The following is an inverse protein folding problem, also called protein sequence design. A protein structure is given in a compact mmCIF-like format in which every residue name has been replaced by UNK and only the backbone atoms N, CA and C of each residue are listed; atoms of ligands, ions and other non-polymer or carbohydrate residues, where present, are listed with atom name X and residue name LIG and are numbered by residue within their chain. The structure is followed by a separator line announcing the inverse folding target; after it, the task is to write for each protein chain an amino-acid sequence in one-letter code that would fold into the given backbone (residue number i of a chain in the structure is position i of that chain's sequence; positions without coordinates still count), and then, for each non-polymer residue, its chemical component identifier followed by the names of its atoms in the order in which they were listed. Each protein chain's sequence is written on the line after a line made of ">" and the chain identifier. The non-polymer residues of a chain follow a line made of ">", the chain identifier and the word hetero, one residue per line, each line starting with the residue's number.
data_IF_767428195990
#
_entry.id   IF_767428195990
#
_cell.length_a   1.000
_cell.length_b   1.000
_cell.length_c   1.000
_cell.angle_alpha   90.00
_cell.angle_beta   90.00
_cell.angle_gamma   90.00
#
_symmetry.space_group_name_H-M   'P 1'
#
loop_
_entity.id
_entity.type
_entity.pdbx_description
1 polymer ?
#
# COMPACT_ATOMS: atom_id res chain seq x y z
N UNK A 1 -4.74 5.66 -5.82
CA UNK A 1 -3.41 6.29 -5.29
C UNK A 1 -3.35 6.18 -3.83
N UNK A 2 -2.42 5.72 -3.03
CA UNK A 2 -1.85 5.47 -2.07
C UNK A 2 -1.38 6.52 -1.03
N UNK A 3 -2.10 7.06 -0.29
CA UNK A 3 -1.60 8.44 0.63
C UNK A 3 -1.36 7.64 1.74
N UNK A 4 0.02 8.00 2.02
CA UNK A 4 0.86 7.48 3.09
C UNK A 4 0.85 8.39 4.56
N UNK A 5 0.84 8.39 5.83
CA UNK A 5 1.02 8.54 6.65
C UNK A 5 2.11 8.15 7.44
N UNK A 6 3.24 8.51 7.64
CA UNK A 6 4.32 7.96 8.20
C UNK A 6 4.79 8.62 9.23
N UNK A 7 5.70 8.00 10.24
CA UNK A 7 5.61 8.56 11.59
C UNK A 7 7.14 8.59 11.57
N UNK A 8 8.35 9.52 12.97
CA UNK A 8 9.29 9.73 12.80
C UNK A 8 9.68 10.11 14.21
N UNK A 9 10.47 9.43 14.80
CA UNK A 9 11.15 10.41 16.34
C UNK A 9 10.65 9.40 17.23
N UNK A 10 9.90 8.62 17.16
CA UNK A 10 9.54 7.24 18.02
C UNK A 10 10.51 7.32 19.02
N UNK A 11 10.49 7.26 20.92
CA UNK A 11 11.13 7.34 21.58
C UNK A 11 12.87 6.23 21.50
N UNK A 12 12.39 5.04 20.93
CA UNK A 12 13.50 4.09 20.90
C UNK A 12 13.65 4.17 19.42
N UNK A 13 13.62 4.74 18.74
CA UNK A 13 14.34 4.91 17.21
C UNK A 13 15.31 5.47 16.98
N UNK A 14 16.35 4.51 16.33
CA UNK A 14 17.79 5.10 15.80
C UNK A 14 17.35 6.46 14.54
N UNK A 15 18.82 6.68 14.52
CA UNK A 15 19.02 7.17 13.29
C UNK A 15 19.24 6.46 11.92
N UNK A 16 19.85 5.16 12.44
CA UNK A 16 19.82 3.95 11.40
C UNK A 16 18.06 3.82 10.95
N UNK A 17 17.24 3.93 11.38
CA UNK A 17 16.35 3.25 11.57
C UNK A 17 15.45 4.08 10.69
N UNK A 18 15.45 5.30 11.03
CA UNK A 18 14.83 6.34 10.28
C UNK A 18 15.16 6.42 8.79
N UNK A 19 16.98 6.43 8.74
CA UNK A 19 17.52 6.25 7.45
C UNK A 19 17.00 5.00 6.63
N UNK A 20 16.87 3.66 6.78
CA UNK A 20 16.07 2.30 6.38
C UNK A 20 14.93 2.90 6.14
N UNK A 21 13.90 3.64 6.87
CA UNK A 21 12.62 4.15 6.78
C UNK A 21 12.39 5.06 5.52
N UNK A 22 13.43 5.71 5.19
CA UNK A 22 13.57 6.71 4.50
C UNK A 22 13.64 6.24 2.78
N UNK A 23 14.19 5.04 2.67
CA UNK A 23 14.84 3.89 1.84
C UNK A 23 13.83 2.83 1.33
N UNK A 24 12.83 2.78 2.35
CA UNK A 24 11.99 1.83 1.87
C UNK A 24 10.85 3.00 1.19
N UNK A 25 10.45 3.89 1.49
CA UNK A 25 10.07 5.44 0.96
C UNK A 25 9.86 5.66 -0.10
N UNK A 26 11.56 5.84 -0.28
CA UNK A 26 12.06 6.17 -2.15
C UNK A 26 11.85 4.69 -3.03
N UNK A 27 11.92 3.13 -2.36
CA UNK A 27 11.38 2.66 -3.27
C UNK A 27 9.92 2.57 -3.40
N UNK A 28 9.30 2.65 -2.28
CA UNK A 28 7.30 2.96 -2.82
C UNK A 28 7.53 3.97 -3.95
N UNK A 29 7.81 4.94 -3.71
CA UNK A 29 8.07 6.19 -4.63
C UNK A 29 8.25 5.54 -6.07
N UNK A 30 9.45 5.38 -6.16
CA UNK A 30 9.90 5.20 -7.76
C UNK A 30 9.52 3.97 -8.26
N UNK A 31 8.64 2.77 -7.28
CA UNK A 31 7.88 1.39 -7.83
C UNK A 31 6.07 2.15 -8.26
N UNK A 32 5.98 3.99 -7.99
CA UNK A 32 4.88 3.89 -8.47
C UNK A 32 3.50 3.47 -7.26
N UNK A 33 3.56 2.96 -5.80
CA UNK A 33 2.91 2.58 -5.27
C UNK A 33 2.09 3.58 -4.44
N UNK A 34 3.21 4.68 -3.96
CA UNK A 34 2.39 5.72 -3.42
C UNK A 34 2.44 7.19 -3.96
N UNK A 35 1.54 7.61 -3.81
CA UNK A 35 1.34 9.00 -4.49
C UNK A 35 1.74 10.10 -4.10
N UNK A 36 1.55 10.12 -2.75
CA UNK A 36 2.12 11.04 -1.96
C UNK A 36 1.89 10.66 -0.39
N UNK A 37 2.70 11.20 0.72
CA UNK A 37 2.60 10.69 1.86
C UNK A 37 3.38 12.03 2.55
N UNK A 38 2.89 11.94 4.04
CA UNK A 38 3.40 12.66 5.22
C UNK A 38 4.26 12.43 6.05
N UNK A 39 5.36 12.99 6.77
CA UNK A 39 5.41 12.30 7.95
C UNK A 39 5.19 13.09 9.34
N UNK A 40 4.77 12.69 9.91
CA UNK A 40 4.43 13.06 11.35
C UNK A 40 5.75 13.27 12.35
N UNK A 41 5.97 13.66 13.25
CA UNK A 41 6.90 13.60 14.21
C UNK A 41 5.99 13.19 15.37
N UNK A 42 6.39 12.60 16.06
CA UNK A 42 5.78 11.43 17.08
C UNK A 42 5.57 12.45 18.49
N UNK A 43 4.60 12.66 18.50
CA UNK A 43 3.78 13.07 19.78
C UNK A 43 3.36 12.00 20.30
N UNK A 44 3.74 12.03 22.23
CA UNK A 44 3.74 11.37 23.47
C UNK A 44 2.19 12.18 23.86
N UNK A 45 1.58 10.65 23.94
CA UNK A 45 0.19 11.43 24.89
C UNK A 45 -0.36 10.52 26.12
N UNK A 46 -1.28 11.49 26.68
CA UNK A 46 -0.44 11.24 28.20
C UNK A 46 -1.27 9.35 28.41
N UNK A 47 -2.18 9.25 27.49
CA UNK A 47 -2.80 8.02 27.39
C UNK A 47 -1.89 7.01 26.29
N UNK A 48 -0.84 7.13 25.84
CA UNK A 48 -0.02 6.39 25.36
C UNK A 48 0.70 5.33 25.99
N UNK A 49 1.09 4.27 25.22
CA UNK A 49 2.09 3.24 26.58
C UNK A 49 3.15 4.18 27.09
N UNK A 50 3.44 4.94 26.42
CA UNK A 50 5.14 5.47 26.02
C UNK A 50 5.09 6.94 27.52
N UNK A 51 3.60 7.30 27.46
CA UNK A 51 3.12 8.39 28.23
C UNK A 51 2.92 7.98 29.34
N UNK A 52 1.95 6.66 29.60
CA UNK A 52 1.63 5.87 30.76
C UNK A 52 3.12 5.82 31.61
N UNK A 53 3.96 5.46 30.86
CA UNK A 53 5.30 4.16 31.46
C UNK A 53 6.50 4.88 30.65
N UNK A 54 6.49 5.81 31.01
CA UNK A 54 8.12 6.65 30.26
C UNK A 54 9.03 5.90 30.40
N UNK A 55 9.83 5.49 31.36
CA UNK A 55 11.06 4.92 32.11
C UNK A 55 11.23 3.78 30.89
N UNK A 56 9.98 2.95 30.66
CA UNK A 56 10.37 1.57 30.13
C UNK A 56 10.58 2.06 28.21
N UNK A 57 10.14 3.14 28.02
CA UNK A 57 10.60 3.37 26.60
C UNK A 57 11.54 4.42 26.78
N UNK A 58 12.61 4.39 27.51
CA UNK A 58 13.78 5.54 27.74
C UNK A 58 13.71 7.00 28.05
N UNK A 59 12.63 7.59 27.83
CA UNK A 59 11.94 9.04 27.92
C UNK A 59 11.83 9.57 29.06
N UNK A 60 12.29 10.95 29.60
CA UNK A 60 11.91 11.45 30.44
C UNK A 60 10.66 12.47 30.47
N UNK A 61 9.54 12.68 30.85
CA UNK A 61 8.79 13.77 30.99
C UNK A 61 9.01 15.32 31.14
N UNK A 62 8.59 16.12 30.17
CA UNK A 62 9.05 17.68 30.62
C UNK A 62 7.70 18.37 30.97
N UNK A 63 8.09 18.85 32.46
CA UNK A 63 6.56 19.78 32.55
C UNK A 63 5.26 18.81 33.26
N UNK A 64 4.24 19.86 33.75
CA UNK A 64 3.25 19.04 34.10
C UNK A 64 2.65 18.18 33.25
N UNK A 65 1.77 17.58 33.85
CA UNK A 65 0.99 16.47 32.98
C UNK A 65 -0.16 17.84 32.34
N UNK A 66 -0.28 17.66 31.02
CA UNK A 66 -1.35 18.45 30.48
C UNK A 66 -3.07 18.11 31.04
N UNK A 67 -3.62 19.20 31.14
CA UNK A 67 -4.89 18.75 31.65
C UNK A 67 -5.45 18.12 30.36
N UNK A 68 -5.90 16.78 30.80
CA UNK A 68 -6.67 15.62 29.70
C UNK A 68 -7.80 16.42 28.65
N UNK A 69 -8.33 17.13 29.10
CA UNK A 69 -9.66 17.66 27.93
C UNK A 69 -9.27 18.51 27.28
N UNK A 70 -8.10 19.27 27.11
CA UNK A 70 -7.94 20.47 26.47
C UNK A 70 -6.48 20.18 25.48
N UNK A 71 -5.47 19.53 26.09
CA UNK A 71 -4.30 19.07 25.66
C UNK A 71 -3.86 17.49 26.15
N UNK A 72 -3.56 16.14 25.57
CA UNK A 72 -2.81 15.51 25.60
C UNK A 72 -1.58 14.92 25.58
N UNK A 73 -0.86 16.02 24.80
CA UNK A 73 0.41 15.67 24.47
C UNK A 73 1.22 16.12 25.75
N UNK A 74 2.20 15.40 25.51
CA UNK A 74 3.00 15.29 26.87
C UNK A 74 4.72 15.42 26.33
N UNK A 75 5.22 16.67 26.70
CA UNK A 75 6.70 17.29 26.08
C UNK A 75 7.52 15.74 27.18
N UNK A 76 8.70 15.46 26.34
CA UNK A 76 9.28 14.76 26.81
C UNK A 76 10.73 14.83 26.44
N UNK A 77 12.09 14.14 27.02
CA UNK A 77 13.32 13.77 26.60
C UNK A 77 13.70 12.85 26.64
N UNK A 78 14.42 12.37 25.58
CA UNK A 78 15.03 10.70 25.46
C UNK A 78 16.69 11.70 25.20
N UNK A 79 17.45 10.40 24.76
CA UNK A 79 18.49 10.10 24.93
C UNK A 79 18.76 9.52 23.53
N UNK A 80 18.54 9.56 22.65
CA UNK A 80 18.43 9.36 21.10
C UNK A 80 19.86 9.73 20.10
N UNK A 81 20.05 10.25 20.86
CA UNK A 81 21.71 10.64 19.95
C UNK A 81 22.12 11.75 18.76
N UNK A 82 20.60 12.03 18.31
CA UNK A 82 20.59 12.77 16.97
C UNK A 82 19.90 14.08 17.12
N UNK A 83 19.71 15.12 16.50
CA UNK A 83 18.90 16.18 16.27
C UNK A 83 17.56 16.00 15.68
N UNK A 84 16.24 15.92 15.91
CA UNK A 84 15.12 15.06 15.67
C UNK A 84 14.60 16.30 14.77
N UNK A 85 14.85 17.54 15.05
CA UNK A 85 14.37 18.79 13.94
C UNK A 85 15.41 18.68 12.65
N UNK A 86 16.60 18.63 12.97
CA UNK A 86 17.43 18.54 11.01
C UNK A 86 16.93 17.06 10.35
N UNK A 87 16.92 16.09 11.45
CA UNK A 87 15.79 14.73 10.54
C UNK A 87 14.74 14.94 9.99
N UNK A 88 14.02 15.67 10.67
CA UNK A 88 12.91 16.16 10.24
C UNK A 88 12.56 16.81 8.89
N UNK A 89 13.65 18.01 9.19
CA UNK A 89 14.06 18.52 7.63
C UNK A 89 14.33 17.67 6.67
N UNK A 90 15.14 16.93 6.69
CA UNK A 90 15.86 16.19 5.94
C UNK A 90 14.52 15.08 5.56
N UNK A 91 13.77 14.58 6.01
CA UNK A 91 12.87 13.23 6.01
C UNK A 91 11.67 14.39 4.89
N UNK A 92 11.04 15.58 5.39
CA UNK A 92 9.97 16.44 4.32
C UNK A 92 11.08 17.23 3.18
N UNK A 93 12.05 17.33 3.21
CA UNK A 93 12.61 17.97 1.84
C UNK A 93 12.77 16.76 1.19
N UNK A 94 13.30 15.50 1.48
CA UNK A 94 13.41 14.48 0.43
C UNK A 94 11.93 13.83 0.12
N UNK A 95 10.80 13.64 0.83
CA UNK A 95 9.43 13.39 0.17
C UNK A 95 8.95 14.37 -0.27
N UNK A 96 9.61 15.80 -0.39
CA UNK A 96 8.62 16.24 -1.41
C UNK A 96 9.20 16.49 -2.27
N UNK A 97 10.74 16.07 -2.65
CA UNK A 97 11.13 16.11 -3.69
C UNK A 97 10.31 14.98 -4.65
N UNK A 98 10.75 13.56 -4.11
CA UNK A 98 10.07 12.32 -4.29
C UNK A 98 8.61 12.26 -4.76
N UNK A 99 7.80 13.08 -4.47
CA UNK A 99 6.18 13.50 -4.78
C UNK A 99 6.49 14.54 -5.66
N UNK A 100 7.05 15.14 -6.69
CA UNK A 100 7.13 15.62 -7.59
C UNK A 100 8.31 14.68 -8.67
N UNK A 101 8.67 13.89 -8.31
CA UNK A 101 8.83 12.75 -9.30
C UNK A 101 11.04 13.02 -8.69
N UNK A 102 10.99 13.68 -8.65
CA UNK A 102 12.34 14.22 -8.13
C UNK A 102 13.59 13.74 -7.14
N UNK A 103 15.08 13.07 -7.26
CA UNK A 103 15.95 12.96 -6.26
C UNK A 103 15.77 11.54 -6.13
N UNK A 104 14.83 10.59 -6.90
CA UNK A 104 14.18 9.10 -6.75
C UNK A 104 15.89 7.94 -7.00
N UNK A 105 17.08 8.73 -7.63
CA UNK A 105 18.01 8.14 -7.98
C UNK A 105 19.30 8.69 -6.77
N UNK A 106 18.60 9.20 -5.91
CA UNK A 106 19.64 10.31 -5.12
C UNK A 106 20.12 8.94 -3.81
N UNK A 107 21.28 8.39 -3.43
CA UNK A 107 21.34 7.50 -2.23
C UNK A 107 20.92 8.91 -0.97
N UNK A 108 19.72 8.03 -0.14
CA UNK A 108 18.92 8.45 0.96
C UNK A 108 19.88 9.41 1.87
N UNK A 109 21.11 8.88 2.48
CA UNK A 109 22.24 9.27 3.76
C UNK A 109 22.35 10.82 2.78
N UNK A 110 21.80 11.24 1.41
CA UNK A 110 22.52 12.14 1.25
C UNK A 110 21.49 13.44 1.39
N UNK A 111 20.40 13.21 1.98
CA UNK A 111 19.48 13.93 2.76
C UNK A 111 19.89 14.50 3.84
N UNK A 112 20.49 13.61 4.61
CA UNK A 112 21.05 13.83 6.10
C UNK A 112 22.15 14.38 6.36
N UNK A 113 22.43 15.41 7.36
CA UNK A 113 23.77 15.82 7.51
C UNK A 113 24.64 14.31 8.38
N UNK A 114 24.07 13.36 8.82
CA UNK A 114 24.95 12.63 9.18
C UNK A 114 25.48 11.23 7.77
N UNK A 115 26.49 11.24 7.94
CA UNK A 115 27.42 9.57 7.04
C UNK A 115 26.24 8.31 7.14
N UNK A 116 24.98 8.38 7.35
CA UNK A 116 24.75 6.62 7.98
C UNK A 116 23.95 6.20 6.41
N UNK A 117 24.38 5.03 5.87
CA UNK A 117 24.34 4.34 4.96
C UNK A 117 22.95 3.76 5.18
N UNK A 118 21.88 3.39 4.56
CA UNK A 118 21.06 2.51 4.54
C UNK A 118 21.62 0.73 4.59
N UNK A 119 20.78 0.22 5.34
CA UNK A 119 21.20 -1.26 5.49
C UNK A 119 19.82 -2.09 4.58
N UNK A 120 18.92 -1.24 4.12
CA UNK A 120 17.82 -2.32 3.46
C UNK A 120 18.45 -2.29 1.97
N UNK A 121 17.79 -3.51 1.53
CA UNK A 121 18.25 -4.01 0.18
C UNK A 121 17.53 -2.85 -1.03
N UNK A 122 18.26 -2.63 -2.07
CA UNK A 122 17.49 -1.81 -3.13
C UNK A 122 16.68 -2.33 -3.86
N UNK A 123 16.38 -3.71 -3.86
CA UNK A 123 15.57 -4.50 -4.53
C UNK A 123 14.31 -4.95 -3.74
N UNK A 124 13.88 -4.50 -2.47
CA UNK A 124 13.42 -4.75 -1.40
C UNK A 124 11.99 -4.85 -1.51
N UNK A 125 11.62 -3.89 -2.36
CA UNK A 125 10.10 -3.18 -3.05
C UNK A 125 10.10 -3.98 -4.65
N UNK A 126 11.15 -3.44 -5.41
CA UNK A 126 10.69 -4.48 -6.78
C UNK A 126 11.05 -6.13 -6.73
N UNK A 127 12.03 -6.38 -5.63
CA UNK A 127 12.17 -8.26 -5.52
C UNK A 127 10.33 -8.58 -5.08
N UNK A 128 9.26 -7.94 -4.22
CA UNK A 128 8.19 -8.26 -3.64
C UNK A 128 7.33 -7.66 -5.36
N UNK A 129 7.53 -6.73 -6.39
CA UNK A 129 6.91 -6.61 -7.14
C UNK A 129 6.74 -7.60 -8.61
N UNK A 130 7.73 -8.30 -8.39
CA UNK A 130 8.03 -9.40 -8.99
C UNK A 130 6.85 -9.95 -9.62
N UNK A 131 6.08 -9.51 -11.00
CA UNK A 131 5.19 -9.42 -11.27
C UNK A 131 4.95 -11.55 -11.11
N UNK A 132 3.94 -12.56 -10.99
CA UNK A 132 3.98 -13.87 -11.01
C UNK A 132 4.54 -14.33 -12.87
N UNK A 133 5.48 -15.07 -12.91
CA UNK A 133 5.87 -15.24 -14.68
C UNK A 133 4.05 -15.86 -15.21
N UNK A 134 4.36 -15.71 -16.28
CA UNK A 134 3.05 -15.88 -17.34
C UNK A 134 2.50 -17.36 -17.05
N UNK A 135 3.64 -18.02 -16.42
CA UNK A 135 2.72 -19.42 -15.46
C UNK A 135 2.19 -19.59 -14.61
N UNK A 136 0.79 -18.29 -14.66
CA UNK A 136 0.29 -18.28 -13.70
C UNK A 136 -0.47 -19.53 -13.15
N UNK A 137 0.40 -20.55 -12.36
CA UNK A 137 -0.45 -21.41 -11.77
C UNK A 137 -1.93 -21.56 -11.43
N UNK A 138 -2.79 -21.74 -11.98
CA UNK A 138 -4.25 -22.21 -12.13
C UNK A 138 -4.46 -22.80 -10.84
N UNK A 139 -4.60 -22.16 -9.65
CA UNK A 139 -4.83 -22.77 -8.33
C UNK A 139 -6.36 -22.59 -7.58
N UNK A 140 -7.30 -23.64 -8.16
CA UNK A 140 -8.23 -23.96 -7.83
C UNK A 140 -8.82 -23.47 -6.01
N UNK A 141 -7.69 -23.09 -5.22
CA UNK A 141 -8.38 -22.95 -3.98
C UNK A 141 -7.96 -21.19 -3.63
N UNK A 142 -7.00 -20.94 -4.48
CA UNK A 142 -7.23 -19.61 -4.67
C UNK A 142 -8.53 -18.67 -4.38
N UNK A 143 -8.59 -17.72 -3.65
CA UNK A 143 -9.91 -17.05 -4.12
C UNK A 143 -9.43 -16.05 -4.68
N UNK A 144 -11.03 -15.38 -5.22
CA UNK A 144 -11.17 -14.27 -5.81
C UNK A 144 -11.81 -12.95 -4.96
N UNK A 145 -11.45 -11.90 -5.32
CA UNK A 145 -12.49 -10.64 -4.31
C UNK A 145 -12.17 -9.43 -5.46
N UNK A 146 -13.67 -8.78 -5.85
CA UNK A 146 -14.00 -7.73 -6.11
C UNK A 146 -13.38 -6.27 -5.50
N UNK A 147 -12.45 -5.93 -5.72
CA UNK A 147 -12.26 -4.55 -4.63
C UNK A 147 -12.31 -3.24 -6.02
N UNK A 148 -12.86 -3.59 -7.26
CA UNK A 148 -13.20 -2.67 -8.74
C UNK A 148 -14.05 -1.98 -8.06
N UNK A 149 -13.84 -0.36 -8.97
CA UNK A 149 -15.34 0.25 -8.99
C UNK A 149 -16.29 -0.57 -9.77
N UNK A 150 -17.60 0.34 -10.31
CA UNK A 150 -18.42 -0.35 -10.98
C UNK A 150 -18.46 -1.11 -12.33
N UNK A 151 -18.79 -1.89 -12.81
CA UNK A 151 -18.44 -2.93 -13.61
C UNK A 151 -20.16 -2.81 -14.15
N UNK A 152 -20.51 -2.42 -15.76
CA UNK A 152 -22.10 -2.04 -16.17
C UNK A 152 -21.69 -2.88 -17.63
N UNK A 153 -23.02 -3.44 -17.81
CA UNK A 153 -23.12 -4.30 -19.12
C UNK A 153 -23.50 -3.22 -20.06
N UNK A 154 -22.27 -2.94 -21.21
CA UNK A 154 -23.12 -2.49 -22.49
C UNK A 154 -23.02 -3.30 -23.96
N UNK A 155 -23.58 -2.58 -24.85
CA UNK A 155 -23.93 -3.90 -26.50
C UNK A 155 -22.88 -4.61 -26.46
N UNK A 156 -21.55 -3.84 -26.15
CA UNK A 156 -20.13 -4.91 -27.00
C UNK A 156 -19.67 -5.31 -26.16
N UNK A 157 -20.01 -5.78 -24.83
CA UNK A 157 -18.97 -6.51 -23.83
C UNK A 157 -19.64 -5.52 -22.15
N UNK A 158 -18.41 -5.18 -21.57
CA UNK A 158 -18.50 -4.79 -20.72
C UNK A 158 -17.52 -2.86 -20.31
N UNK A 159 -18.42 -1.91 -19.41
CA UNK A 159 -17.47 -1.29 -19.29
C UNK A 159 -17.12 -0.94 -17.52
N UNK A 160 -15.86 -1.00 -17.75
CA UNK A 160 -14.97 -1.08 -16.53
C UNK A 160 -14.72 0.32 -15.81
N UNK A 161 -15.20 0.78 -14.62
CA UNK A 161 -14.72 2.18 -14.13
C UNK A 161 -13.96 2.02 -12.62
N UNK A 162 -12.96 3.15 -12.55
CA UNK A 162 -12.17 2.65 -11.46
C UNK A 162 -12.45 4.41 -10.68
N UNK A 163 -11.63 4.85 -9.81
CA UNK A 163 -11.50 5.95 -9.04
C UNK A 163 -10.96 7.20 -10.04
N UNK A 164 -10.29 6.71 -10.72
CA UNK A 164 -9.27 7.27 -11.84
C UNK A 164 -9.68 7.29 -13.53
N UNK A 165 -10.21 5.95 -13.99
CA UNK A 165 -9.91 5.34 -15.64
C UNK A 165 -11.06 4.56 -15.51
N UNK A 166 -11.79 4.88 -17.09
CA UNK A 166 -12.91 3.87 -17.74
C UNK A 166 -12.10 2.94 -18.42
N UNK A 167 -12.68 1.89 -18.73
CA UNK A 167 -12.39 0.48 -19.61
C UNK A 167 -13.61 0.17 -20.33
N UNK A 168 -13.64 0.41 -21.39
CA UNK A 168 -14.48 -0.56 -22.54
C UNK A 168 -13.53 -1.95 -22.44
N UNK A 169 -14.20 -2.74 -22.57
CA UNK A 169 -14.03 -4.21 -23.06
C UNK A 169 -14.56 -4.86 -23.95
N UNK A 170 -14.21 -5.39 -25.22
CA UNK A 170 -15.17 -6.46 -25.61
C UNK A 170 -15.47 -7.67 -25.86
N UNK A 171 -16.45 -8.38 -24.94
CA UNK A 171 -16.77 -9.75 -24.88
C UNK A 171 -18.40 -10.22 -25.69
N UNK A 172 -18.57 -11.52 -25.57
CA UNK A 172 -19.53 -12.25 -26.25
C UNK A 172 -20.33 -11.62 -25.02
N UNK A 173 -22.02 -11.92 -25.21
CA UNK A 173 -23.04 -11.74 -24.40
C UNK A 173 -22.66 -12.62 -23.58
N UNK A 174 -22.45 -13.85 -23.28
CA UNK A 174 -22.29 -14.69 -22.06
C UNK A 174 -21.11 -14.51 -21.72
N UNK A 175 -20.16 -13.93 -21.74
CA UNK A 175 -18.88 -13.79 -21.11
C UNK A 175 -19.16 -12.44 -19.99
N UNK A 176 -19.68 -11.53 -20.74
CA UNK A 176 -20.00 -10.50 -20.20
C UNK A 176 -20.95 -10.32 -19.12
N UNK A 177 -22.20 -11.94 -19.29
CA UNK A 177 -23.03 -11.51 -18.21
C UNK A 177 -22.15 -12.51 -16.92
N UNK A 178 -21.52 -13.80 -17.46
CA UNK A 178 -20.24 -13.99 -16.75
C UNK A 178 -19.99 -13.01 -15.89
N UNK A 179 -19.23 -12.51 -16.49
CA UNK A 179 -18.15 -11.33 -15.36
C UNK A 179 -18.87 -10.35 -14.38
N UNK A 180 -19.65 -10.15 -14.55
CA UNK A 180 -21.13 -9.30 -14.07
C UNK A 180 -21.75 -9.89 -12.89
N UNK A 181 -21.65 -11.53 -13.31
CA UNK A 181 -22.63 -12.30 -11.89
C UNK A 181 -20.66 -12.63 -11.02
N UNK A 182 -20.07 -12.77 -11.38
CA UNK A 182 -18.87 -13.27 -11.06
C UNK A 182 -17.65 -11.64 -10.17
N UNK A 183 -18.26 -10.26 -10.59
CA UNK A 183 -18.08 -9.33 -10.06
C UNK A 183 -18.92 -8.72 -8.83
N UNK A 184 -20.34 -9.26 -8.98
CA UNK A 184 -21.15 -9.34 -8.05
C UNK A 184 -20.95 -9.94 -6.89
N UNK A 185 -20.86 -11.87 -6.80
CA UNK A 185 -20.81 -12.54 -5.90
C UNK A 185 -19.50 -12.43 -4.99
N UNK A 186 -18.36 -11.92 -6.08
CA UNK A 186 -17.10 -11.40 -5.39
C UNK A 186 -17.03 -10.20 -4.74
N UNK A 187 -17.66 -9.72 -4.90
CA UNK A 187 -18.23 -8.16 -4.26
C UNK A 187 -18.65 -7.80 -2.75
N UNK A 188 -19.36 -9.73 -2.74
CA UNK A 188 -20.57 -9.42 -1.62
C UNK A 188 -19.91 -10.82 -0.66
N UNK A 189 -19.40 -11.49 -1.27
CA UNK A 189 -19.17 -12.95 -0.88
C UNK A 189 -18.09 -12.89 0.33
N UNK A 190 -18.54 -13.19 1.66
CA UNK A 190 -17.86 -13.49 3.03
C UNK A 190 -17.73 -15.14 3.54
N UNK A 191 -16.96 -16.40 3.13
CA UNK A 191 -15.45 -15.63 2.87
C UNK A 191 -15.30 -15.50 1.42
N UNK A 192 -14.42 -15.04 1.33
CA UNK A 192 -14.06 -14.86 -0.71
C UNK A 192 -14.45 -16.30 -1.30
N UNK A 193 -14.77 -15.83 -2.77
CA UNK A 193 -14.96 -17.08 -3.74
C UNK A 193 -13.82 -17.78 -3.82
N UNK A 194 -13.70 -19.31 -4.18
CA UNK A 194 -12.72 -19.89 -4.67
C UNK A 194 -12.93 -19.85 -6.05
N UNK A 195 -11.60 -20.01 -6.48
CA UNK A 195 -11.64 -19.93 -8.48
C UNK A 195 -11.95 -21.21 -8.68
N UNK A 196 -11.56 -22.54 -7.72
CA UNK A 196 -12.33 -23.47 -8.29
C UNK A 196 -14.09 -23.40 -8.87
N UNK A 197 -14.48 -22.85 -7.94
CA UNK A 197 -16.31 -22.33 -8.17
C UNK A 197 -16.42 -21.33 -9.42
N UNK A 198 -15.90 -20.50 -9.37
CA UNK A 198 -15.63 -19.26 -10.56
C UNK A 198 -15.39 -20.30 -12.00
N UNK A 199 -15.01 -21.33 -12.16
CA UNK A 199 -14.19 -22.40 -13.47
C UNK A 199 -15.65 -23.03 -13.49
N UNK A 200 -16.43 -23.26 -12.36
CA UNK A 200 -17.18 -24.63 -12.34
C UNK A 200 -18.46 -23.17 -13.21
N UNK A 201 -18.98 -22.16 -12.78
CA UNK A 201 -19.90 -21.41 -12.87
C UNK A 201 -19.55 -20.86 -14.35
N UNK A 202 -17.79 -20.51 -15.10
CA UNK A 202 -18.22 -20.18 -16.14
C UNK A 202 -18.39 -21.56 -17.19
N UNK A 203 -18.53 -22.62 -16.70
CA UNK A 203 -19.46 -23.74 -17.77
C UNK A 203 -20.59 -23.44 -18.34
N UNK A 204 -21.54 -22.72 -17.18
CA UNK A 204 -22.62 -22.43 -17.51
C UNK A 204 -22.90 -21.36 -18.79
N UNK A 205 -21.94 -20.65 -19.29
CA UNK A 205 -22.09 -19.18 -19.64
C UNK A 205 -21.25 -19.33 -20.83
N UNK A 206 -20.16 -20.56 -20.76
CA UNK A 206 -19.42 -20.83 -21.84
C UNK A 206 -19.10 -22.60 -22.56
N UNK A 207 -19.16 -23.02 -23.41
CA UNK A 207 -18.40 -24.08 -23.54
C UNK A 207 -16.93 -23.77 -23.96
N UNK A 208 -16.14 -22.87 -23.73
CA UNK A 208 -15.03 -22.86 -23.96
C UNK A 208 -14.26 -23.13 -22.87
N UNK A 209 -12.89 -23.52 -22.25
CA UNK A 209 -12.27 -23.61 -21.43
C UNK A 209 -12.16 -22.18 -20.43
N UNK A 210 -12.47 -22.43 -19.56
CA UNK A 210 -11.80 -21.15 -18.06
C UNK A 210 -10.94 -20.60 -18.36
N UNK A 211 -9.59 -21.58 -18.71
CA UNK A 211 -8.14 -21.50 -18.88
C UNK A 211 -7.92 -20.34 -19.92
N UNK A 212 -8.84 -20.37 -21.03
CA UNK A 212 -8.42 -19.57 -22.29
C UNK A 212 -8.98 -18.51 -21.53
N UNK A 213 -10.00 -17.58 -21.06
CA UNK A 213 -10.22 -16.40 -20.28
C UNK A 213 -9.31 -15.86 -19.18
N UNK A 214 -9.11 -17.11 -18.32
CA UNK A 214 -8.26 -16.65 -16.91
C UNK A 214 -6.65 -16.27 -17.69
N UNK A 215 -6.28 -16.75 -18.61
CA UNK A 215 -4.86 -16.26 -19.26
C UNK A 215 -5.20 -15.56 -20.44
N UNK A 216 -6.60 -14.49 -20.51
CA UNK A 216 -6.31 -13.63 -21.46
C UNK A 216 -5.94 -12.57 -21.09
N UNK A 217 -5.55 -11.43 -21.95
CA UNK A 217 -4.94 -10.38 -21.56
C UNK A 217 -6.03 -9.47 -20.76
N UNK A 218 -7.67 -9.74 -21.23
CA UNK A 218 -8.89 -8.83 -21.12
C UNK A 218 -9.08 -9.63 -19.41
N UNK A 219 -9.06 -10.58 -18.64
CA UNK A 219 -8.93 -11.24 -17.45
C UNK A 219 -7.56 -10.38 -16.81
N UNK A 220 -6.46 -10.51 -17.44
CA UNK A 220 -5.61 -9.02 -16.58
C UNK A 220 -5.74 -7.58 -16.76
N UNK A 221 -6.60 -7.59 -17.37
CA UNK A 221 -6.86 -6.23 -17.06
C UNK A 221 -8.42 -6.33 -16.60
N UNK A 222 -8.84 -7.01 -15.96
CA UNK A 222 -10.00 -6.85 -14.73
C UNK A 222 -9.34 -7.19 -13.60
N UNK A 223 -7.94 -7.66 -13.37
CA UNK A 223 -7.28 -7.43 -12.23
C UNK A 223 -6.59 -6.27 -11.77
N UNK A 224 -6.27 -5.48 -13.41
CA UNK A 224 -5.78 -4.08 -13.28
C UNK A 224 -6.98 -3.23 -12.51
N UNK A 225 -8.39 -3.57 -12.77
CA UNK A 225 -9.20 -2.64 -12.16
C UNK A 225 -10.01 -2.79 -10.90
N UNK A 226 -9.33 -4.20 -9.99
CA UNK A 226 -9.53 -5.01 -8.65
C UNK A 226 -10.15 -5.80 -8.49
N UNK A 227 -10.04 -7.07 -9.71
CA UNK A 227 -10.26 -8.49 -9.53
C UNK A 227 -8.93 -9.06 -9.05
N UNK A 228 -9.02 -9.32 -7.22
CA UNK A 228 -7.91 -9.77 -6.53
C UNK A 228 -7.99 -11.01 -6.64
N UNK A 229 -6.32 -12.16 -6.40
CA UNK A 229 -6.48 -13.44 -6.43
C UNK A 229 -5.55 -13.51 -5.06
N UNK A 230 -5.99 -14.19 -3.65
CA UNK A 230 -5.57 -13.89 -2.82
C UNK A 230 -5.68 -15.43 -2.34
#
# INVERSE_FOLDING_TARGET
>A
MVHAYLMYGLPTQTLQETVDALEVVRQLFRAELVGSAFWHRYAMTVHSPSGQNPERFGVRRKGSVPNPFANNEVFFSDNRGYDIGMVGDALRLSLANYMAGNGLDRPVHKWFAAKVPHTVEESLIAGHLIKPDASRIFDEQARLVWIGGSMERIEEGIRVRSNSEEKTLRFSSAEADFLLHVAGICGTAEPPVPLGRIKELYAEYSPEPFAILYHSKKWDILRSYGLLQV
#
